data_IF_557394349229
#
_entry.id   IF_557394349229
#
_cell.length_a   1.000
_cell.length_b   1.000
_cell.length_c   1.000
_cell.angle_alpha   90.00
_cell.angle_beta   90.00
_cell.angle_gamma   90.00
#
_symmetry.space_group_name_H-M   'P 1'
#
loop_
_entity.id
_entity.type
_entity.pdbx_description
1 polymer ?
#
# COMPACT_ATOMS: atom_id res chain seq x y z
N UNK A 1 5.27 -11.92 -13.97
CA UNK A 1 4.97 -10.58 -13.52
C UNK A 1 6.23 -9.62 -14.71
N UNK A 2 7.72 -10.48 -13.97
CA UNK A 2 8.91 -9.59 -14.78
C UNK A 2 8.49 -9.66 -16.40
N UNK A 3 8.36 -10.43 -17.01
CA UNK A 3 7.41 -11.25 -18.47
C UNK A 3 6.67 -10.28 -18.48
N UNK A 4 6.11 -9.74 -18.03
CA UNK A 4 4.69 -8.65 -18.24
C UNK A 4 5.11 -7.30 -18.49
N UNK A 5 6.43 -6.87 -17.69
CA UNK A 5 7.00 -5.31 -17.35
C UNK A 5 6.84 -4.81 -18.69
N UNK A 6 7.49 -6.03 -19.85
CA UNK A 6 7.97 -5.13 -21.29
C UNK A 6 6.41 -5.10 -21.83
N UNK A 7 5.37 -5.82 -21.67
CA UNK A 7 4.19 -5.93 -22.65
C UNK A 7 2.95 -4.93 -22.09
N UNK A 8 3.01 -4.65 -20.53
CA UNK A 8 1.57 -4.05 -19.88
C UNK A 8 2.61 -2.69 -19.95
N UNK A 9 3.70 -2.78 -19.22
CA UNK A 9 3.99 -1.45 -18.83
C UNK A 9 3.65 -0.95 -17.47
N UNK A 10 3.67 -1.96 -16.55
CA UNK A 10 3.07 -1.81 -15.33
C UNK A 10 3.97 -0.95 -13.97
N UNK A 11 3.51 0.44 -13.19
CA UNK A 11 4.26 0.79 -12.56
C UNK A 11 3.70 0.73 -11.35
N UNK A 12 2.99 -0.15 -11.38
CA UNK A 12 2.47 -0.05 -9.61
C UNK A 12 2.09 -1.71 -9.79
N UNK A 13 1.81 -2.77 -8.47
CA UNK A 13 0.94 -4.16 -8.58
C UNK A 13 -0.07 -3.90 -7.32
N UNK A 14 -0.87 -4.16 -7.03
CA UNK A 14 -1.86 -4.59 -5.87
C UNK A 14 -1.48 -5.70 -5.67
N UNK A 15 -1.50 -6.39 -3.99
CA UNK A 15 -1.58 -7.54 -4.04
C UNK A 15 -2.94 -7.71 -2.97
N UNK A 16 -3.61 -8.46 -3.03
CA UNK A 16 -4.73 -8.84 -2.27
C UNK A 16 -5.04 -8.94 -0.96
N UNK A 17 -3.85 -9.46 -0.95
CA UNK A 17 -3.42 -10.55 0.51
C UNK A 17 -2.26 -8.74 1.77
N UNK A 18 -2.64 -8.92 2.82
CA UNK A 18 -1.81 -7.79 3.86
C UNK A 18 -0.33 -8.71 3.69
N UNK A 19 0.60 -7.57 3.49
CA UNK A 19 1.98 -7.83 3.30
C UNK A 19 2.37 -7.22 4.42
N UNK A 20 3.32 -8.00 5.33
CA UNK A 20 4.35 -7.23 6.44
C UNK A 20 5.19 -6.30 5.34
N UNK A 21 6.20 -5.70 6.54
CA UNK A 21 7.10 -4.53 6.21
C UNK A 21 8.06 -4.93 5.22
N UNK A 22 8.56 -6.44 5.52
CA UNK A 22 9.43 -7.27 5.25
C UNK A 22 9.24 -7.69 3.79
N UNK A 23 8.02 -8.35 3.37
CA UNK A 23 7.37 -9.08 2.20
C UNK A 23 7.41 -8.04 1.18
N UNK A 24 7.33 -6.75 1.50
CA UNK A 24 6.44 -5.55 0.75
C UNK A 24 8.26 -4.98 -0.03
N UNK A 25 9.00 -4.84 1.07
CA UNK A 25 10.17 -4.36 0.92
C UNK A 25 10.83 -5.32 -0.31
N UNK A 26 10.68 -6.95 -0.23
CA UNK A 26 11.37 -7.74 -1.01
C UNK A 26 10.84 -7.72 -2.23
N UNK A 27 9.66 -7.43 -2.86
CA UNK A 27 8.62 -7.80 -3.88
C UNK A 27 8.82 -6.14 -4.34
N UNK A 28 8.95 -4.95 -3.96
CA UNK A 28 9.28 -4.12 -4.37
C UNK A 28 10.85 -3.98 -5.01
N UNK A 29 12.01 -4.59 -4.25
CA UNK A 29 13.23 -4.94 -4.75
C UNK A 29 13.33 -5.63 -5.80
N UNK A 30 12.52 -6.45 -5.84
CA UNK A 30 12.79 -7.28 -7.15
C UNK A 30 11.55 -7.34 -8.26
N UNK A 31 10.62 -6.56 -7.92
CA UNK A 31 9.48 -6.15 -9.26
C UNK A 31 10.07 -4.75 -9.40
N UNK A 32 10.97 -4.17 -8.96
CA UNK A 32 11.67 -2.47 -9.14
C UNK A 32 10.04 -1.77 -9.70
N UNK A 33 8.54 -1.63 -8.93
CA UNK A 33 7.83 -1.12 -9.23
C UNK A 33 7.16 -1.02 -7.61
N UNK A 34 6.25 -0.10 -7.87
CA UNK A 34 5.42 0.19 -6.38
C UNK A 34 4.55 -0.85 -6.06
N UNK A 35 4.71 -1.54 -4.48
CA UNK A 35 3.32 -2.25 -4.28
C UNK A 35 2.31 -1.83 -3.26
N UNK A 36 1.03 -2.09 -3.42
CA UNK A 36 0.20 -1.92 -2.47
C UNK A 36 -0.24 -2.83 -2.38
N UNK A 37 -0.62 -2.93 -0.91
CA UNK A 37 -1.12 -4.52 0.00
C UNK A 37 -2.78 -3.95 -0.11
N UNK A 38 -3.81 -4.93 0.53
CA UNK A 38 -4.61 -4.47 0.76
C UNK A 38 -5.36 -3.39 1.61
N UNK A 39 -4.33 -3.31 2.95
CA UNK A 39 -4.72 -2.42 3.56
C UNK A 39 -4.43 -1.33 3.19
N UNK A 40 -3.51 -0.87 2.69
CA UNK A 40 -3.09 0.61 1.95
C UNK A 40 -3.98 0.97 0.76
N UNK A 41 -4.64 0.07 0.35
CA UNK A 41 -5.67 0.06 -0.54
C UNK A 41 -6.81 0.51 0.25
N UNK A 42 -7.53 -0.02 1.09
CA UNK A 42 -8.38 0.08 1.84
C UNK A 42 -8.38 1.63 2.53
N UNK A 43 -7.39 1.71 2.68
CA UNK A 43 -6.50 3.37 3.61
C UNK A 43 -6.80 4.29 2.88
N UNK A 44 -6.58 4.26 1.57
CA UNK A 44 -6.19 5.23 -0.06
C UNK A 44 -8.48 5.80 -0.38
N UNK A 45 -8.78 4.58 -0.66
CA UNK A 45 -10.07 4.33 -0.65
C UNK A 45 -10.80 5.18 0.90
N UNK A 46 -10.66 4.79 1.96
CA UNK A 46 -11.34 5.79 2.95
C UNK A 46 -11.00 6.75 3.26
N UNK A 47 -9.35 7.35 2.76
CA UNK A 47 -8.92 8.72 2.74
C UNK A 47 -10.03 9.60 1.63
N UNK A 48 -10.34 9.20 0.62
CA UNK A 48 -10.77 9.48 -0.56
C UNK A 48 -12.27 10.08 -0.24
N UNK A 49 -13.24 9.40 0.69
CA UNK A 49 -14.49 8.90 1.32
C UNK A 49 -14.50 9.85 2.54
N UNK A 50 -13.88 9.89 3.10
CA UNK A 50 -13.71 10.41 4.63
C UNK A 50 -14.30 11.93 4.28
N UNK A 51 -15.27 12.02 4.65
CA UNK A 51 -16.23 13.87 4.68
C UNK A 51 -16.26 14.45 5.89
N UNK A 52 -16.55 13.72 7.08
CA UNK A 52 -16.65 14.57 8.48
C UNK A 52 -15.16 14.53 9.40
N UNK A 53 -14.71 15.66 9.68
CA UNK A 53 -13.61 15.25 10.75
C UNK A 53 -13.15 14.35 11.27
N UNK A 54 -14.36 13.73 11.69
CA UNK A 54 -14.32 12.55 12.62
C UNK A 54 -13.71 10.92 11.77
N UNK A 55 -14.04 11.13 10.62
CA UNK A 55 -14.28 10.15 9.54
C UNK A 55 -12.53 10.44 8.84
N UNK A 56 -12.14 11.63 9.04
CA UNK A 56 -11.10 12.22 8.52
C UNK A 56 -9.59 11.86 9.74
N UNK A 57 -9.84 12.12 10.75
CA UNK A 57 -9.02 11.36 12.03
C UNK A 57 -9.42 9.91 11.88
N UNK A 58 -9.88 9.44 12.27
CA UNK A 58 -9.97 8.14 12.20
C UNK A 58 -9.26 7.28 11.32
N UNK A 59 -9.46 7.96 9.69
CA UNK A 59 -8.48 7.68 8.57
C UNK A 59 -7.04 7.80 8.92
N UNK A 60 -6.66 8.68 9.20
CA UNK A 60 -4.93 9.59 9.06
C UNK A 60 -4.46 8.66 10.73
N UNK A 61 -5.50 8.26 12.16
CA UNK A 61 -4.98 7.58 12.96
C UNK A 61 -4.50 6.04 12.22
N UNK A 62 -5.52 5.47 11.68
CA UNK A 62 -5.16 3.75 10.84
C UNK A 62 -3.79 4.27 10.27
N UNK A 63 -3.77 5.04 9.21
CA UNK A 63 -2.35 5.17 8.21
C UNK A 63 -1.04 5.19 9.26
N UNK A 64 -1.20 6.37 9.91
CA UNK A 64 0.26 6.28 11.11
C UNK A 64 -0.21 4.83 11.39
N UNK A 65 -0.47 4.35 12.37
CA UNK A 65 -0.46 2.59 12.77
C UNK A 65 -0.14 1.61 11.56
N UNK A 66 -0.67 2.16 10.42
CA UNK A 66 -0.06 1.07 9.57
C UNK A 66 1.41 1.66 8.70
N UNK A 67 1.44 2.38 9.02
CA UNK A 67 3.12 2.95 8.60
C UNK A 67 4.08 3.39 9.65
N UNK A 68 3.67 2.94 10.85
CA UNK A 68 4.90 2.44 12.14
C UNK A 68 5.58 1.36 12.07
N UNK A 69 4.79 0.67 11.72
CA UNK A 69 5.77 -0.97 11.36
C UNK A 69 6.81 -0.96 10.71
N UNK A 70 6.57 -0.08 9.52
CA UNK A 70 7.12 -0.01 7.81
C UNK A 70 8.05 1.22 8.11
N UNK A 71 8.29 2.35 8.86
CA UNK A 71 9.15 3.30 9.21
C UNK A 71 10.23 2.58 9.79
N UNK A 72 10.32 2.06 11.15
CA UNK A 72 10.76 1.44 11.97
C UNK A 72 11.80 0.43 11.62
N UNK A 73 11.45 -0.54 10.36
CA UNK A 73 12.91 -1.41 9.74
C UNK A 73 13.27 -0.84 8.56
#
# INVERSE_FOLDING_TARGET
LLSLKNSTNYNVVIIDDELSPLQQRKLEDFLQVKIIDRVALILDIFTKRARTREGQLQVELAQHQYLYPRLAG
#
